data_IF_200452641909
#
_entry.id   IF_200452641909
#
_cell.length_a   1.000
_cell.length_b   1.000
_cell.length_c   1.000
_cell.angle_alpha   90.00
_cell.angle_beta   90.00
_cell.angle_gamma   90.00
#
_symmetry.space_group_name_H-M   'P 1'
#
loop_
_entity.id
_entity.type
_entity.pdbx_description
1 polymer ?
#
# COMPACT_ATOMS: atom_id res chain seq x y z
N UNK A 1 1.97 -14.72 -26.42
CA UNK A 1 3.59 -14.31 -26.17
C UNK A 1 3.09 -13.34 -25.68
N UNK A 2 1.61 -12.62 -25.46
CA UNK A 2 0.86 -11.77 -24.36
C UNK A 2 1.34 -11.98 -22.66
N UNK A 3 0.76 -13.47 -22.66
CA UNK A 3 0.59 -13.89 -21.33
C UNK A 3 1.88 -14.31 -20.25
N UNK A 4 2.93 -14.59 -21.07
CA UNK A 4 4.36 -14.21 -20.05
C UNK A 4 4.51 -12.82 -20.05
N UNK A 5 3.99 -11.77 -20.24
CA UNK A 5 3.95 -10.19 -19.96
C UNK A 5 3.18 -9.86 -18.61
N UNK A 6 2.33 -10.17 -18.60
CA UNK A 6 0.92 -10.29 -17.69
C UNK A 6 1.26 -11.41 -16.52
N UNK A 7 2.44 -12.45 -16.34
CA UNK A 7 2.16 -13.34 -15.08
C UNK A 7 2.62 -13.13 -14.22
N UNK A 8 3.74 -11.78 -14.02
CA UNK A 8 4.15 -11.24 -12.39
C UNK A 8 2.66 -10.65 -11.98
N UNK A 9 2.15 -9.88 -12.87
CA UNK A 9 0.70 -9.03 -11.90
C UNK A 9 -0.14 -10.16 -11.51
N UNK A 10 -0.61 -10.98 -12.76
CA UNK A 10 -1.70 -12.35 -12.52
C UNK A 10 -1.57 -12.75 -11.17
N UNK A 11 0.06 -13.25 -10.38
CA UNK A 11 0.76 -14.11 -9.74
C UNK A 11 0.51 -13.39 -8.34
N UNK A 12 0.96 -12.30 -8.60
CA UNK A 12 1.11 -11.06 -7.58
C UNK A 12 -0.55 -11.00 -6.88
N UNK A 13 -1.44 -10.59 -7.75
CA UNK A 13 -3.14 -10.45 -7.54
C UNK A 13 -3.34 -11.87 -6.40
N UNK A 14 -3.04 -12.95 -7.31
CA UNK A 14 -3.49 -14.37 -6.63
C UNK A 14 -3.18 -14.79 -5.50
N UNK A 15 -1.93 -14.32 -5.51
CA UNK A 15 -0.94 -14.72 -3.82
C UNK A 15 -1.67 -13.92 -2.86
N UNK A 16 -1.89 -12.50 -3.64
CA UNK A 16 -2.93 -11.66 -2.36
C UNK A 16 -4.02 -12.01 -2.34
N UNK A 17 -4.78 -12.41 -3.11
CA UNK A 17 -6.23 -12.79 -2.79
C UNK A 17 -6.21 -14.29 -2.35
N UNK A 18 -5.60 -15.39 -2.47
CA UNK A 18 -5.52 -16.32 -1.53
C UNK A 18 -4.58 -16.16 0.06
N UNK A 19 -4.04 -15.22 0.48
CA UNK A 19 -3.73 -14.53 1.58
C UNK A 19 -4.61 -14.32 2.44
N UNK A 20 -5.19 -13.09 1.44
CA UNK A 20 -6.43 -12.67 2.53
C UNK A 20 -7.52 -12.55 2.32
N UNK A 21 -8.49 -12.74 1.07
CA UNK A 21 -9.79 -12.98 0.60
C UNK A 21 -10.22 -14.03 1.35
N UNK A 22 -9.81 -15.30 2.15
CA UNK A 22 -10.30 -16.36 2.83
C UNK A 22 -10.93 -16.01 4.16
N UNK A 23 -9.93 -14.85 4.78
CA UNK A 23 -10.25 -14.40 5.59
C UNK A 23 -11.39 -12.54 6.02
N UNK A 24 -11.89 -12.52 4.51
CA UNK A 24 -12.42 -11.66 4.24
C UNK A 24 -13.88 -11.73 5.33
N UNK A 25 -14.26 -10.77 6.32
CA UNK A 25 -15.83 -11.10 6.79
C UNK A 25 -15.21 -12.08 8.61
N UNK A 26 -14.46 -12.36 8.23
CA UNK A 26 -13.69 -13.20 9.60
C UNK A 26 -13.10 -12.70 10.61
N UNK A 27 -12.71 -11.47 10.38
CA UNK A 27 -11.83 -9.87 10.84
C UNK A 27 -12.92 -9.16 11.14
N UNK A 28 -12.83 -8.72 12.78
CA UNK A 28 -13.27 -7.19 12.73
C UNK A 28 -12.28 -6.27 13.00
N UNK A 29 -12.91 -5.07 13.65
CA UNK A 29 -11.74 -4.11 14.18
C UNK A 29 -11.61 -4.54 15.22
N UNK A 30 -9.90 -4.44 15.24
CA UNK A 30 -9.31 -4.58 16.60
C UNK A 30 -8.49 -3.79 16.59
N UNK A 31 -8.12 -3.99 18.56
CA UNK A 31 -6.82 -2.90 18.71
C UNK A 31 -7.43 -1.01 18.29
N UNK A 32 -6.31 -0.54 17.45
CA UNK A 32 -6.49 0.12 17.52
C UNK A 32 -7.89 0.62 16.43
N UNK A 33 -7.68 -0.08 15.64
CA UNK A 33 -9.44 -0.14 14.76
C UNK A 33 -10.44 0.82 15.42
N UNK A 34 -10.88 0.04 16.38
CA UNK A 34 -11.76 0.25 17.22
C UNK A 34 -12.36 1.40 17.55
N UNK A 35 -11.44 2.04 18.48
CA UNK A 35 -11.46 3.45 19.12
C UNK A 35 -11.72 4.57 17.92
N UNK A 36 -10.99 4.46 16.61
CA UNK A 36 -11.08 5.62 15.76
C UNK A 36 -12.36 5.06 15.21
N UNK A 37 -12.71 3.80 14.67
CA UNK A 37 -13.89 3.66 14.37
C UNK A 37 -15.04 4.32 14.46
N UNK A 38 -14.90 4.10 15.73
CA UNK A 38 -16.22 4.53 16.64
C UNK A 38 -16.24 6.08 17.00
N UNK A 39 -14.72 7.08 17.15
CA UNK A 39 -15.13 8.30 17.13
C UNK A 39 -15.06 8.85 15.74
N UNK A 40 -15.00 8.58 14.41
CA UNK A 40 -15.58 8.99 13.14
C UNK A 40 -17.05 8.67 13.26
N UNK A 41 -17.33 7.46 13.65
CA UNK A 41 -19.16 7.35 13.64
C UNK A 41 -20.00 7.70 14.47
N UNK A 42 -19.17 8.27 15.53
CA UNK A 42 -20.44 8.86 17.00
C UNK A 42 -20.31 10.44 16.97
N UNK A 43 -19.01 10.77 16.33
CA UNK A 43 -18.56 12.19 16.98
C UNK A 43 -17.75 12.83 15.67
N UNK A 44 -18.17 12.36 14.26
CA UNK A 44 -18.00 12.39 13.09
C UNK A 44 -16.21 12.48 12.56
N UNK A 45 -15.90 12.59 11.45
CA UNK A 45 -14.67 12.38 10.97
C UNK A 45 -13.90 13.39 11.01
N UNK A 46 -14.04 15.19 11.20
CA UNK A 46 -13.36 15.32 12.33
C UNK A 46 -12.70 15.33 13.57
N UNK A 47 -13.20 14.66 14.19
CA UNK A 47 -13.12 14.27 15.20
C UNK A 47 -11.67 13.12 15.32
N UNK A 48 -11.49 12.83 14.38
CA UNK A 48 -10.02 11.72 14.08
C UNK A 48 -8.99 13.03 13.87
N UNK A 49 -9.15 14.38 13.11
CA UNK A 49 -8.32 15.13 13.01
C UNK A 49 -7.86 15.27 14.10
N UNK A 50 -8.49 16.19 15.11
CA UNK A 50 -8.78 16.40 16.79
C UNK A 50 -7.61 15.42 17.23
N UNK A 51 -7.65 13.96 17.53
CA UNK A 51 -7.00 13.20 18.13
C UNK A 51 -5.67 13.10 17.62
N UNK A 52 -5.37 13.07 16.33
CA UNK A 52 -3.77 12.72 16.18
C UNK A 52 -3.26 14.24 15.95
N UNK A 53 -3.85 15.22 16.31
CA UNK A 53 -3.36 16.79 15.56
C UNK A 53 -2.12 17.03 16.88
N UNK A 54 -1.78 16.63 18.05
CA UNK A 54 -0.75 16.56 18.41
C UNK A 54 0.70 16.40 18.03
N UNK A 55 0.68 15.30 17.70
CA UNK A 55 1.53 14.04 17.58
C UNK A 55 1.49 13.35 15.58
N UNK A 56 0.58 13.12 15.39
CA UNK A 56 0.47 12.70 13.59
C UNK A 56 -0.67 13.42 13.04
N UNK A 57 -0.40 14.74 12.81
CA UNK A 57 -1.91 15.90 11.81
C UNK A 57 -1.99 15.27 10.63
N UNK A 58 -0.76 14.36 9.80
CA UNK A 58 -1.27 13.49 8.55
C UNK A 58 -1.71 12.41 9.27
N UNK A 59 -1.64 11.84 9.79
CA UNK A 59 -2.30 10.47 9.93
C UNK A 59 -3.82 10.80 10.23
N UNK A 60 -3.94 11.53 11.02
CA UNK A 60 -5.77 12.05 11.67
C UNK A 60 -5.79 12.46 10.25
N UNK A 61 -5.64 13.24 9.09
CA UNK A 61 -6.59 13.78 8.38
C UNK A 61 -6.49 12.89 7.58
N UNK A 62 -5.38 11.72 7.41
CA UNK A 62 -5.64 10.35 6.52
C UNK A 62 -7.02 9.49 7.26
N UNK A 63 -7.33 9.50 8.26
CA UNK A 63 -7.90 8.67 8.92
C UNK A 63 -9.70 9.46 8.31
N UNK A 64 -9.58 10.86 8.57
CA UNK A 64 -10.59 11.47 8.32
C UNK A 64 -11.60 11.22 7.14
N UNK A 65 -10.20 11.44 5.90
CA UNK A 65 -10.83 11.04 4.88
C UNK A 65 -10.69 9.81 4.26
N UNK A 66 -10.13 8.78 4.61
CA UNK A 66 -10.51 7.04 4.70
C UNK A 66 -11.98 6.82 5.03
N UNK A 67 -12.28 7.11 6.80
CA UNK A 67 -13.34 7.27 7.38
C UNK A 67 -14.71 8.18 6.56
N UNK A 68 -14.44 8.68 5.51
CA UNK A 68 -15.47 9.66 4.88
C UNK A 68 -15.38 8.63 4.08
N UNK A 69 -14.97 8.19 3.17
CA UNK A 69 -15.12 7.20 1.72
C UNK A 69 -15.69 5.81 2.29
N UNK A 70 -14.78 4.92 3.69
CA UNK A 70 -15.20 3.48 3.29
C UNK A 70 -16.51 3.54 4.82
N UNK A 71 -16.27 4.59 5.98
CA UNK A 71 -17.84 4.67 6.88
C UNK A 71 -17.32 3.56 7.46
N UNK A 72 -18.44 3.21 8.68
CA UNK A 72 -18.46 1.80 9.70
C UNK A 72 -17.93 0.48 8.96
N UNK A 73 -18.31 -0.06 7.97
CA UNK A 73 -18.37 -1.17 7.28
C UNK A 73 -17.63 -1.64 7.28
N UNK A 74 -17.27 -2.99 7.98
CA UNK A 74 -15.35 -3.07 7.78
C UNK A 74 -15.38 -4.01 6.40
N UNK A 75 -16.19 -4.49 5.65
CA UNK A 75 -15.86 -4.62 4.53
C UNK A 75 -15.15 -4.41 3.59
N UNK A 76 -15.27 -2.34 3.24
CA UNK A 76 -14.87 -1.60 2.83
C UNK A 76 -13.50 -1.36 3.35
N UNK A 77 -13.00 -1.29 4.44
CA UNK A 77 -11.99 -1.47 4.82
C UNK A 77 -10.89 -2.71 4.49
N UNK A 78 -11.08 -3.54 4.43
CA UNK A 78 -10.67 -4.84 4.48
C UNK A 78 -10.44 -4.75 2.84
N UNK A 79 -11.53 -4.77 1.90
CA UNK A 79 -10.97 -4.52 0.26
C UNK A 79 -10.30 -3.05 0.50
N UNK A 80 -10.53 -1.63 0.38
CA UNK A 80 -9.24 -1.05 0.47
C UNK A 80 -8.10 -1.41 0.71
N UNK A 81 -7.69 -2.08 1.95
CA UNK A 81 -6.26 -2.60 2.56
C UNK A 81 -5.66 -3.40 1.61
N UNK A 82 -6.98 -4.54 0.80
CA UNK A 82 -6.51 -5.28 -0.01
C UNK A 82 -6.03 -4.67 -1.46
N UNK A 83 -6.83 -3.54 -2.05
CA UNK A 83 -6.31 -2.99 -3.10
C UNK A 83 -5.25 -2.09 -2.75
N UNK A 84 -4.81 -1.62 -1.64
CA UNK A 84 -3.32 -0.83 -1.93
C UNK A 84 -2.49 -1.97 -1.48
N UNK A 85 -2.69 -2.70 -0.64
CA UNK A 85 -1.52 -3.77 -0.93
C UNK A 85 -1.07 -3.98 -2.19
N UNK A 86 -1.66 -4.57 -3.23
CA UNK A 86 -1.21 -4.89 -4.48
C UNK A 86 -1.12 -3.58 -5.25
N UNK A 87 -1.41 -2.85 -5.37
CA UNK A 87 -0.96 -1.63 -5.90
C UNK A 87 0.60 -1.60 -5.37
N UNK A 88 0.91 -1.32 -3.73
CA UNK A 88 1.84 -1.00 -3.60
C UNK A 88 2.55 -2.37 -3.95
N UNK A 89 2.67 -3.79 -4.23
CA UNK A 89 3.34 -4.61 -4.61
C UNK A 89 3.70 -4.50 -5.73
N UNK A 90 3.06 -3.98 -6.43
CA UNK A 90 3.07 -3.53 -8.05
C UNK A 90 4.36 -2.13 -8.45
N UNK A 91 4.10 -1.37 -7.60
CA UNK A 91 5.07 -0.76 -7.17
C UNK A 91 6.35 -0.87 -6.71
N UNK A 92 6.61 -1.89 -6.41
CA UNK A 92 7.85 -2.57 -5.77
C UNK A 92 8.27 -3.67 -6.99
N UNK A 93 7.39 -4.32 -7.50
CA UNK A 93 7.88 -5.02 -8.73
C UNK A 93 8.45 -4.12 -9.75
N UNK A 94 7.69 -3.08 -10.07
CA UNK A 94 8.54 -1.71 -10.86
C UNK A 94 9.76 -1.18 -10.42
N UNK A 95 9.69 -0.61 -9.11
CA UNK A 95 11.08 0.41 -8.60
C UNK A 95 12.27 -0.90 -8.99
N UNK A 96 12.06 -2.27 -8.17
CA UNK A 96 13.22 -3.21 -8.12
C UNK A 96 13.75 -3.70 -9.73
N UNK A 97 12.73 -3.84 -10.66
CA UNK A 97 12.99 -4.12 -12.04
C UNK A 97 13.95 -2.82 -12.83
N UNK A 98 13.51 -1.69 -12.32
CA UNK A 98 14.19 -0.54 -12.72
C UNK A 98 15.84 -0.39 -12.00
N UNK A 99 15.16 -0.49 -10.67
CA UNK A 99 16.99 -0.69 -10.07
C UNK A 99 18.05 -2.00 -10.64
N UNK A 100 17.32 -3.28 -10.94
CA UNK A 100 17.80 -4.14 -11.25
C UNK A 100 17.30 -4.49 -12.58
N UNK A 101 18.00 -4.22 -13.59
CA UNK A 101 17.79 -4.65 -15.23
C UNK A 101 18.17 -6.12 -15.89
N UNK A 102 17.47 -6.80 -15.90
CA UNK A 102 17.45 -7.90 -16.37
C UNK A 102 17.62 -9.27 -15.34
N UNK A 103 16.97 -8.89 -13.80
CA UNK A 103 16.52 -9.87 -12.77
C UNK A 103 15.37 -9.92 -12.85
N UNK A 104 14.49 -10.48 -13.63
CA UNK A 104 12.93 -10.44 -13.08
C UNK A 104 12.35 -11.29 -12.57
N UNK A 105 13.65 -12.26 -12.07
CA UNK A 105 12.72 -13.04 -10.84
C UNK A 105 12.95 -12.53 -9.69
N UNK A 106 14.00 -12.21 -9.24
CA UNK A 106 14.74 -11.23 -7.79
C UNK A 106 13.25 -10.12 -7.44
N UNK A 107 13.24 -9.49 -8.79
CA UNK A 107 12.11 -8.31 -8.80
C UNK A 107 10.48 -9.61 -8.40
N UNK A 108 9.94 -10.17 -8.87
CA UNK A 108 8.65 -10.85 -8.39
C UNK A 108 9.29 -11.45 -7.27
N UNK A 109 9.88 -11.93 -6.65
CA UNK A 109 10.12 -12.49 -5.60
C UNK A 109 10.10 -11.72 -4.51
N UNK A 110 10.89 -10.41 -4.59
CA UNK A 110 9.84 -9.00 -3.39
C UNK A 110 8.94 -8.85 -3.79
N UNK A 111 8.51 -8.70 -4.76
CA UNK A 111 6.91 -8.20 -4.74
C UNK A 111 6.33 -9.18 -3.85
N UNK A 112 6.15 -10.24 -4.36
CA UNK A 112 5.60 -11.66 -3.65
C UNK A 112 5.72 -11.39 -2.24
N UNK A 113 6.79 -11.18 -1.66
CA UNK A 113 7.62 -10.98 -0.03
C UNK A 113 6.52 -9.85 0.42
N UNK A 114 6.39 -9.01 -0.23
CA UNK A 114 6.07 -7.83 0.16
C UNK A 114 4.70 -7.74 0.12
N UNK A 115 3.95 -8.56 -0.63
CA UNK A 115 2.57 -9.05 -0.55
C UNK A 115 1.81 -9.84 0.86
N UNK A 116 2.80 -10.42 0.78
CA UNK A 116 2.41 -11.57 1.94
C UNK A 116 3.06 -11.55 3.62
N UNK A 117 4.24 -10.23 3.36
CA UNK A 117 5.08 -10.05 5.00
C UNK A 117 5.57 -9.00 4.26
N UNK A 118 5.18 -7.69 4.37
CA UNK A 118 5.69 -5.99 4.28
C UNK A 118 6.48 -5.68 5.36
N UNK A 119 6.86 -6.54 5.67
CA UNK A 119 7.76 -6.28 7.23
C UNK A 119 7.19 -6.04 8.64
N UNK A 120 5.67 -6.02 8.84
CA UNK A 120 5.02 -5.80 10.24
C UNK A 120 3.85 -7.55 10.22
N UNK A 121 3.43 -7.26 11.31
CA UNK A 121 2.56 -8.40 11.85
C UNK A 121 0.38 -8.17 11.58
N UNK A 122 0.87 -6.94 11.41
CA UNK A 122 -0.76 -5.94 12.16
C UNK A 122 -1.53 -6.10 10.74
N UNK A 123 -1.43 -7.13 10.08
CA UNK A 123 -2.06 -7.60 8.68
C UNK A 123 -3.55 -7.65 8.87
N UNK A 124 -4.18 -8.87 10.14
CA UNK A 124 -5.30 -8.52 10.44
C UNK A 124 -6.20 -7.40 10.64
N UNK A 125 -5.58 -6.28 10.91
CA UNK A 125 -6.40 -4.76 11.42
C UNK A 125 -7.09 -4.13 9.93
N UNK A 126 -7.63 -3.77 9.68
CA UNK A 126 -7.93 -3.34 8.50
C UNK A 126 -7.76 -1.70 8.67
N UNK A 127 -8.14 -0.92 9.35
CA UNK A 127 -7.99 0.89 9.46
C UNK A 127 -6.27 0.91 9.41
N UNK A 128 -5.92 0.17 10.67
CA UNK A 128 -4.81 0.59 11.03
C UNK A 128 -2.86 0.36 9.66
N UNK A 129 -3.78 -1.18 9.24
CA UNK A 129 -2.93 -1.56 8.06
C UNK A 129 -3.13 -0.60 7.18
N UNK A 130 -4.53 -0.45 6.62
CA UNK A 130 -4.37 0.80 5.65
C UNK A 130 -3.63 1.84 5.35
N UNK A 131 -3.53 2.64 6.78
CA UNK A 131 -2.64 3.60 7.10
C UNK A 131 -1.04 3.43 6.66
N UNK A 132 -0.61 2.44 7.15
CA UNK A 132 1.16 1.93 7.13
C UNK A 132 0.79 1.53 5.31
N UNK A 133 0.03 1.08 4.90
CA UNK A 133 -0.20 0.29 3.56
C UNK A 133 0.10 1.85 3.21
N UNK A 134 -0.82 3.00 2.82
CA UNK A 134 -0.59 4.25 2.22
C UNK A 134 0.82 4.96 2.51
N UNK A 135 1.30 5.10 3.93
CA UNK A 135 2.42 5.53 4.10
C UNK A 135 3.30 5.29 3.42
N UNK A 136 3.81 3.55 3.23
CA UNK A 136 4.97 3.18 2.71
C UNK A 136 4.31 2.83 0.74
N UNK A 137 3.16 3.03 0.16
CA UNK A 137 3.13 3.47 -1.13
C UNK A 137 3.61 4.64 -1.34
N UNK A 138 3.29 5.55 -1.07
CA UNK A 138 3.92 7.05 -1.06
C UNK A 138 5.16 7.16 -1.03
N UNK A 139 5.98 6.80 -0.41
CA UNK A 139 7.53 6.63 0.26
C UNK A 139 7.68 5.14 -1.11
N UNK A 140 7.87 4.49 -1.49
CA UNK A 140 7.65 3.60 -2.50
C UNK A 140 7.99 4.53 -3.93
N UNK A 141 6.31 5.47 -4.13
CA UNK A 141 6.15 5.98 -5.24
C UNK A 141 7.21 7.56 -5.15
N UNK A 142 7.67 8.02 -3.53
CA UNK A 142 8.87 8.81 -4.16
C UNK A 142 10.07 8.35 -3.97
N UNK A 143 10.83 7.25 -3.60
CA UNK A 143 12.14 6.50 -4.50
C UNK A 143 12.01 6.57 -5.70
N UNK A 144 10.38 5.89 -6.02
CA UNK A 144 10.66 5.40 -7.37
C UNK A 144 10.79 6.74 -8.84
N UNK A 145 10.17 7.57 -8.32
CA UNK A 145 10.39 9.02 -8.83
C UNK A 145 11.63 9.48 -9.23
N UNK A 146 12.12 9.56 -7.94
CA UNK A 146 13.74 9.74 -7.76
C UNK A 146 14.60 8.66 -8.61
N UNK A 147 14.42 7.84 -8.56
CA UNK A 147 14.85 6.91 -9.77
C UNK A 147 14.67 7.38 -11.14
N UNK A 148 13.65 7.39 -11.40
CA UNK A 148 12.93 7.80 -12.84
C UNK A 148 13.69 9.30 -13.32
N UNK A 149 14.23 10.24 -12.56
CA UNK A 149 14.54 11.36 -12.27
C UNK A 149 15.61 11.16 -12.82
N UNK A 150 16.66 10.36 -11.99
CA UNK A 150 18.14 9.63 -12.42
C UNK A 150 18.50 9.32 -13.20
N UNK A 151 17.79 8.36 -13.79
CA UNK A 151 18.25 7.81 -14.89
C UNK A 151 17.86 8.75 -16.27
N UNK A 152 16.54 9.62 -16.45
CA UNK A 152 16.80 10.54 -17.47
C UNK A 152 17.82 11.25 -17.59
N UNK A 153 17.85 12.03 -16.14
CA UNK A 153 19.44 12.80 -16.16
C UNK A 153 21.10 12.10 -17.14
N UNK A 154 20.72 10.78 -16.60
CA UNK A 154 22.32 10.33 -17.00
C UNK A 154 22.09 9.82 -18.10
N UNK A 155 20.54 9.75 -19.07
CA UNK A 155 20.76 9.69 -20.52
C UNK A 155 20.67 10.95 -21.31
N UNK A 156 20.54 12.10 -20.65
CA UNK A 156 21.09 13.39 -21.00
C UNK A 156 22.37 13.55 -21.07
N UNK A 157 23.46 13.35 -19.67
CA UNK A 157 24.40 13.49 -20.22
C UNK A 157 24.87 12.66 -21.07
N UNK A 158 25.17 11.44 -21.41
CA UNK A 158 25.35 10.43 -22.42
C UNK A 158 25.35 10.61 -23.33
N UNK A 159 23.77 11.48 -23.91
CA UNK A 159 23.99 12.19 -24.94
C UNK A 159 24.27 13.43 -25.76
N UNK A 160 24.14 13.98 -24.28
CA UNK A 160 25.24 15.60 -24.64
C UNK A 160 26.70 15.12 -24.95
N UNK A 161 27.46 14.30 -24.84
CA UNK A 161 29.31 13.69 -24.45
C UNK A 161 29.92 14.47 -23.23
N UNK A 162 28.95 14.75 -22.06
CA UNK A 162 29.52 15.10 -20.76
C UNK A 162 29.65 13.85 -19.70
#
# INVERSE_FOLDING_TARGET
MKFKKYFPYVLIVFIAAIAYLPFLGKQGFYRDDWYQIWAGTTQGEYTLIKMFSIDRPGLGLMYAITHRILGSELIYWHLCTFLVRVVLSFLVYHLVKKILPGYKLPALLTAILVTVYPGFLEQPFADTSLSLYLAYGFCILSIFFSVLAFMEERKKKLKTGY
#
